data_IF_466779719573
#
_entry.id   IF_466779719573
#
_cell.length_a   1.000
_cell.length_b   1.000
_cell.length_c   1.000
_cell.angle_alpha   90.00
_cell.angle_beta   90.00
_cell.angle_gamma   90.00
#
_symmetry.space_group_name_H-M   'P 1'
#
loop_
_entity.id
_entity.type
_entity.pdbx_description
1 polymer ?
#
# COMPACT_ATOMS: atom_id res chain seq x y z
N UNK A 1 -11.32 9.43 -1.69
CA UNK A 1 -10.54 8.02 -0.47
C UNK A 1 -11.26 7.32 -0.22
N UNK A 2 -11.79 6.73 -0.67
CA UNK A 2 -12.20 5.41 0.33
C UNK A 2 -11.80 4.72 1.64
N UNK A 3 -10.44 4.27 1.27
CA UNK A 3 -9.90 3.90 2.15
C UNK A 3 -9.82 4.63 3.67
N UNK A 4 -9.79 5.96 3.97
CA UNK A 4 -10.00 6.74 4.88
C UNK A 4 -11.06 6.80 5.73
N UNK A 5 -12.55 6.20 4.93
CA UNK A 5 -13.88 6.64 5.53
C UNK A 5 -13.41 4.93 6.14
N UNK A 6 -12.85 4.11 6.24
CA UNK A 6 -12.36 2.51 6.57
C UNK A 6 -11.64 2.16 7.81
N UNK A 7 -10.23 3.31 7.47
CA UNK A 7 -9.40 3.36 8.93
C UNK A 7 -9.95 4.08 9.86
N UNK A 8 -10.56 3.63 10.92
CA UNK A 8 -10.75 4.30 12.03
C UNK A 8 -9.02 5.37 12.66
N UNK A 9 -7.80 4.58 12.90
CA UNK A 9 -6.93 5.29 13.71
C UNK A 9 -5.97 6.18 13.15
N UNK A 10 -6.26 7.60 13.78
CA UNK A 10 -5.94 8.46 13.55
C UNK A 10 -4.28 8.94 12.96
N UNK A 11 -3.61 7.77 13.64
CA UNK A 11 -1.91 7.75 13.62
C UNK A 11 -2.08 8.00 11.86
N UNK A 12 -2.39 6.40 11.07
CA UNK A 12 -2.55 5.49 9.87
C UNK A 12 -3.03 7.00 9.04
N UNK A 13 -4.48 7.73 9.03
CA UNK A 13 -4.90 8.54 8.94
C UNK A 13 -3.86 9.67 8.59
N UNK A 14 -2.86 10.53 9.55
CA UNK A 14 -2.33 11.32 9.74
C UNK A 14 -0.87 11.20 8.85
N UNK A 15 -0.54 9.76 8.99
CA UNK A 15 0.62 8.88 7.95
C UNK A 15 0.36 9.87 6.23
N UNK A 16 -1.03 9.18 6.07
CA UNK A 16 -1.83 9.19 4.86
C UNK A 16 -1.85 10.52 3.99
N UNK A 17 -2.27 11.18 4.71
CA UNK A 17 -2.72 12.61 4.57
C UNK A 17 -0.85 13.63 4.34
N UNK A 18 -0.23 13.04 5.47
CA UNK A 18 1.26 13.40 5.40
C UNK A 18 2.00 13.89 4.23
N UNK A 19 1.61 12.35 3.70
CA UNK A 19 2.21 11.94 2.16
C UNK A 19 1.73 12.27 0.86
N UNK A 20 0.70 13.23 1.01
CA UNK A 20 -0.18 14.16 -0.23
C UNK A 20 -0.13 12.76 -1.11
N UNK A 21 -0.79 11.74 -0.61
CA UNK A 21 -1.29 10.95 -1.38
C UNK A 21 -2.40 11.18 -2.32
N UNK A 22 -2.67 11.04 -3.47
CA UNK A 22 -3.43 11.68 -4.09
C UNK A 22 -4.61 10.50 -5.08
N UNK A 23 -3.52 9.03 -5.32
CA UNK A 23 -4.15 8.07 -5.82
C UNK A 23 -4.27 7.02 -4.75
N UNK A 24 -5.53 6.40 -5.47
CA UNK A 24 -5.61 4.57 -4.39
C UNK A 24 -5.77 3.81 -5.28
N UNK A 25 -4.96 2.73 -4.70
CA UNK A 25 -5.31 1.13 -5.88
C UNK A 25 -6.19 0.45 -4.81
N UNK A 26 -6.84 -0.12 -4.97
CA UNK A 26 -7.73 -1.25 -3.85
C UNK A 26 -7.68 -2.44 -4.64
N UNK A 27 -7.10 -3.90 -4.61
CA UNK A 27 -7.76 -4.78 -5.03
C UNK A 27 -7.67 -5.78 -3.77
N UNK A 28 -8.21 -6.98 -3.66
CA UNK A 28 -8.33 -8.12 -3.17
C UNK A 28 -7.02 -8.89 -2.98
N UNK A 29 -6.87 -9.04 -1.40
CA UNK A 29 -5.43 -9.53 -1.42
C UNK A 29 -4.81 -11.01 -1.99
N UNK A 30 -5.58 -11.61 -2.34
CA UNK A 30 -5.99 -13.00 -2.97
C UNK A 30 -5.31 -12.30 -4.74
N UNK A 31 -5.68 -11.45 -5.01
CA UNK A 31 -5.15 -11.30 -6.59
C UNK A 31 -3.38 -11.09 -6.69
N UNK A 32 -2.95 -10.06 -5.60
CA UNK A 32 -1.16 -10.23 -5.48
C UNK A 32 -0.80 -10.95 -4.54
N UNK A 33 -0.12 -12.00 -6.06
CA UNK A 33 0.50 -12.85 -5.71
C UNK A 33 2.40 -12.61 -5.18
N UNK A 34 2.71 -11.44 -6.34
CA UNK A 34 4.29 -11.08 -6.81
C UNK A 34 4.05 -9.59 -6.34
N UNK A 35 4.34 -8.85 -5.40
CA UNK A 35 4.23 -7.66 -5.07
C UNK A 35 5.17 -6.66 -6.01
N UNK A 36 6.48 -7.09 -6.41
CA UNK A 36 7.04 -6.30 -7.15
C UNK A 36 6.44 -6.15 -8.63
N UNK A 37 6.00 -6.63 -9.10
CA UNK A 37 5.48 -7.21 -10.27
C UNK A 37 4.30 -6.25 -10.23
N UNK A 38 3.45 -6.54 -9.31
CA UNK A 38 2.34 -5.79 -9.19
C UNK A 38 2.24 -4.44 -9.05
N UNK A 39 3.18 -4.05 -8.12
CA UNK A 39 3.87 -2.60 -8.21
C UNK A 39 4.62 -1.82 -9.64
N UNK A 40 4.93 -2.79 -10.09
CA UNK A 40 5.90 -2.42 -11.27
C UNK A 40 4.71 -1.99 -12.71
N UNK A 41 3.98 -2.69 -12.65
CA UNK A 41 2.68 -2.60 -13.83
C UNK A 41 1.63 -1.58 -13.51
N UNK A 42 1.61 -1.64 -11.85
CA UNK A 42 0.21 -0.32 -11.38
C UNK A 42 0.79 0.92 -11.59
N UNK A 43 1.54 1.46 -11.06
CA UNK A 43 2.35 2.56 -10.20
C UNK A 43 3.21 3.26 -12.05
N UNK A 44 2.82 4.25 -11.83
CA UNK A 44 3.70 5.69 -12.64
C UNK A 44 5.55 5.40 -12.73
N UNK A 45 6.36 5.26 -13.28
CA UNK A 45 7.38 5.35 -13.70
C UNK A 45 7.89 6.86 -12.59
N UNK A 46 7.29 7.52 -12.43
CA UNK A 46 7.63 8.70 -11.63
C UNK A 46 7.09 8.97 -10.29
N UNK A 47 6.55 7.81 -9.65
CA UNK A 47 6.43 7.61 -8.09
C UNK A 47 7.31 6.93 -7.19
N UNK A 48 7.41 7.92 -6.31
CA UNK A 48 8.78 7.66 -5.38
C UNK A 48 8.01 7.60 -3.60
N UNK A 49 7.05 7.89 -3.52
CA UNK A 49 6.60 7.11 -2.19
C UNK A 49 5.27 6.27 -2.47
N UNK A 50 5.21 5.80 -1.62
CA UNK A 50 3.96 4.85 -1.50
C UNK A 50 3.28 4.43 0.27
N UNK A 51 2.22 4.60 0.42
CA UNK A 51 1.46 3.76 1.43
C UNK A 51 1.04 2.66 1.19
N UNK A 52 1.50 0.99 1.67
CA UNK A 52 0.68 0.33 1.58
C UNK A 52 -0.04 -0.51 2.91
N UNK A 53 -1.36 -0.57 2.83
CA UNK A 53 -2.09 -0.32 3.24
C UNK A 53 -3.18 -2.16 3.69
N UNK A 54 -2.68 -2.83 4.79
CA UNK A 54 -3.16 -4.81 4.35
C UNK A 54 -3.89 -5.11 5.94
N UNK A 55 -4.44 -6.27 5.93
CA UNK A 55 -4.74 -6.75 6.78
C UNK A 55 -3.89 -7.28 7.78
N UNK A 56 -3.90 -7.00 9.14
CA UNK A 56 -2.76 -7.24 10.08
C UNK A 56 -2.61 -9.00 9.74
N UNK A 57 -3.48 -9.79 9.86
CA UNK A 57 -2.84 -11.36 8.92
C UNK A 57 -1.94 -11.59 8.12
N UNK A 58 -1.93 -10.13 7.62
CA UNK A 58 -1.40 -10.35 6.04
C UNK A 58 0.62 -10.73 6.92
N UNK A 59 1.03 -11.62 5.65
CA UNK A 59 2.62 -12.09 5.87
C UNK A 59 3.19 -12.13 5.23
N UNK A 60 4.07 -11.18 4.34
CA UNK A 60 4.75 -11.18 3.16
C UNK A 60 5.91 -10.24 3.27
N UNK A 61 6.63 -10.79 2.69
CA UNK A 61 7.94 -9.89 2.21
C UNK A 61 8.03 -8.47 1.32
N UNK A 62 6.77 -8.15 1.71
CA UNK A 62 6.21 -6.75 0.49
C UNK A 62 7.66 -6.04 0.09
N UNK A 63 8.65 -5.17 1.22
CA UNK A 63 9.13 -4.19 1.02
C UNK A 63 10.49 -4.86 0.01
N UNK A 64 10.80 -6.06 0.20
CA UNK A 64 11.49 -6.44 -0.14
C UNK A 64 11.49 -7.41 -1.97
N UNK A 65 10.27 -7.89 -2.15
CA UNK A 65 9.82 -7.95 -3.08
C UNK A 65 9.61 -6.67 -4.37
N UNK A 66 9.12 -5.70 -3.70
CA UNK A 66 9.11 -4.42 -4.32
C UNK A 66 10.63 -3.69 -4.54
N UNK A 67 11.28 -4.00 -3.90
CA UNK A 67 12.79 -2.84 -3.86
C UNK A 67 13.65 -4.06 -5.24
N UNK A 68 13.74 -5.06 -5.20
CA UNK A 68 14.31 -5.66 -6.27
C UNK A 68 13.26 -5.62 -7.59
N UNK A 69 12.54 -4.88 -7.65
CA UNK A 69 11.89 -4.41 -8.93
C UNK A 69 12.03 -3.09 -8.88
N UNK A 70 11.76 -2.02 -7.81
CA UNK A 70 11.39 -0.74 -7.90
C UNK A 70 12.08 -0.13 -6.57
N UNK A 71 14.19 -0.14 -6.53
CA UNK A 71 14.66 -0.12 -5.10
C UNK A 71 14.47 1.28 -4.91
N UNK A 72 14.04 2.27 -6.42
CA UNK A 72 13.83 3.96 -5.49
C UNK A 72 12.99 4.26 -5.04
N UNK A 73 11.10 3.20 -5.03
CA UNK A 73 10.36 3.89 -3.82
C UNK A 73 10.79 3.47 -2.84
N UNK A 74 10.53 4.27 -1.82
CA UNK A 74 10.08 4.49 -0.30
C UNK A 74 9.23 3.69 -0.35
N UNK A 75 9.00 2.68 0.54
CA UNK A 75 7.23 1.88 0.82
C UNK A 75 7.21 1.82 2.15
N UNK A 76 6.03 2.97 2.59
CA UNK A 76 5.68 2.59 3.69
C UNK A 76 4.55 1.73 4.00
N UNK A 77 4.80 0.42 4.70
CA UNK A 77 3.60 -1.14 5.45
C UNK A 77 2.84 -0.74 6.39
N UNK A 78 1.35 -0.76 6.44
CA UNK A 78 0.65 -0.80 7.42
C UNK A 78 0.11 -1.14 7.54
N UNK A 79 -0.18 -1.75 8.74
CA UNK A 79 -1.14 -2.98 8.72
C UNK A 79 -2.43 -2.72 9.64
N UNK A 80 -3.48 -2.90 9.55
CA UNK A 80 -4.91 -2.33 10.18
C UNK A 80 -5.82 -3.17 10.25
N UNK A 81 -6.19 -3.94 11.28
CA UNK A 81 -7.67 -4.76 11.66
C UNK A 81 -9.15 -4.40 10.97
N UNK A 82 -9.08 -3.29 10.94
CA UNK A 82 -10.45 -2.65 10.29
C UNK A 82 -10.04 -3.52 8.56
N UNK A 83 -8.91 -3.58 7.86
CA UNK A 83 -9.01 -3.99 6.56
C UNK A 83 -9.08 -5.49 6.37
N UNK A 84 -10.23 -6.08 5.96
CA UNK A 84 -10.34 -7.73 5.41
C UNK A 84 -10.12 -7.97 3.74
N UNK A 85 -9.61 -8.99 3.91
CA UNK A 85 -9.39 -9.58 2.24
C UNK A 85 -9.38 -8.51 1.04
N UNK A 86 -8.76 -6.95 1.50
CA UNK A 86 -8.59 -6.23 1.03
C UNK A 86 -7.16 -5.26 1.06
N UNK A 87 -6.47 -4.97 0.54
CA UNK A 87 -5.34 -4.40 0.23
C UNK A 87 -5.72 -2.69 -0.37
N UNK A 88 -4.81 -1.87 -0.34
CA UNK A 88 -4.65 -0.50 -0.47
C UNK A 88 -2.78 0.09 -0.98
N UNK A 89 -3.34 0.69 -2.02
CA UNK A 89 -1.92 1.44 -2.51
C UNK A 89 -1.73 2.82 -2.38
N UNK A 90 -1.81 3.66 -1.77
CA UNK A 90 -1.14 4.90 -1.71
C UNK A 90 -0.50 5.75 -2.18
N UNK A 91 -0.64 6.56 -3.51
CA UNK A 91 0.89 7.16 -4.08
C UNK A 91 0.48 8.64 -4.42
#
# INVERSE_FOLDING_TARGET
MQVLDIIKDQMVRTIISKFNVTHEISVNTSLVKDWGKFIDFSLPKGVKNIVIILPENYDNEIREQIRNVRGDLSVIVIKSPEIKDKLYVLY
#
